data_IF_388447879476
#
_entry.id   IF_388447879476
#
_cell.length_a   1.000
_cell.length_b   1.000
_cell.length_c   1.000
_cell.angle_alpha   90.00
_cell.angle_beta   90.00
_cell.angle_gamma   90.00
#
_symmetry.space_group_name_H-M   'P 1'
#
loop_
_entity.id
_entity.type
_entity.pdbx_description
1 polymer ?
#
# COMPACT_ATOMS: atom_id res chain seq x y z
N UNK A 1 10.24 13.19 21.13
CA UNK A 1 9.32 12.11 20.71
C UNK A 1 7.61 12.51 20.96
N UNK A 2 7.24 11.72 19.53
CA UNK A 2 5.90 12.08 19.36
C UNK A 2 5.28 10.92 18.65
N UNK A 3 3.51 10.77 18.95
CA UNK A 3 2.49 9.79 18.72
C UNK A 3 1.74 10.29 17.09
N UNK A 4 1.95 9.63 16.54
CA UNK A 4 1.31 9.54 15.43
C UNK A 4 0.38 8.61 15.31
N UNK A 5 -0.96 8.84 14.14
CA UNK A 5 -2.11 7.99 14.33
C UNK A 5 -1.62 7.83 12.80
N UNK A 6 -1.67 6.17 12.27
CA UNK A 6 -1.88 5.66 11.12
C UNK A 6 -2.89 5.24 10.57
N UNK A 7 -3.42 5.31 9.48
CA UNK A 7 -4.22 4.16 8.76
C UNK A 7 -3.87 3.67 7.33
N UNK A 8 -4.42 2.20 7.05
CA UNK A 8 -4.17 1.28 6.22
C UNK A 8 -4.67 1.42 4.85
N UNK A 9 -4.75 1.67 3.64
CA UNK A 9 -5.50 2.13 2.63
C UNK A 9 -5.93 0.58 2.28
N UNK A 10 -7.19 0.35 2.20
CA UNK A 10 -7.86 -0.76 1.85
C UNK A 10 -8.27 -1.46 3.04
N UNK A 11 -8.65 -1.32 4.13
CA UNK A 11 -8.58 -1.57 5.33
C UNK A 11 -9.71 -0.11 6.34
N UNK A 12 -11.08 -0.84 6.52
CA UNK A 12 -11.76 0.26 7.68
C UNK A 12 -11.30 -0.02 9.14
N UNK A 13 -11.42 0.70 9.67
CA UNK A 13 -11.04 0.71 11.74
C UNK A 13 -9.76 0.43 11.53
N UNK A 14 -8.79 1.17 10.79
CA UNK A 14 -7.22 0.75 10.50
C UNK A 14 -6.37 1.54 11.54
N UNK A 15 -7.09 2.62 12.01
CA UNK A 15 -6.45 3.55 12.56
C UNK A 15 -5.25 3.07 13.98
N UNK A 16 -4.07 3.28 13.70
CA UNK A 16 -3.57 2.81 14.80
C UNK A 16 -2.68 3.73 15.22
N UNK A 17 -2.05 3.90 16.63
CA UNK A 17 -0.62 4.78 16.41
C UNK A 17 0.65 4.23 16.80
N UNK A 18 1.63 5.07 16.37
CA UNK A 18 3.23 4.82 16.18
C UNK A 18 4.02 6.16 17.10
N UNK A 19 5.20 5.15 17.80
CA UNK A 19 5.94 6.07 18.56
C UNK A 19 7.15 6.88 17.56
N UNK A 20 7.41 7.98 17.86
CA UNK A 20 8.89 8.16 16.78
C UNK A 20 9.64 9.55 17.58
N UNK A 21 10.93 9.31 17.30
CA UNK A 21 11.42 10.93 17.92
C UNK A 21 10.63 12.16 17.19
N UNK A 22 11.17 13.25 17.12
CA UNK A 22 10.70 14.16 15.88
C UNK A 22 12.32 14.36 15.05
N UNK A 23 13.36 14.48 15.83
CA UNK A 23 14.19 14.41 14.79
C UNK A 23 14.92 12.76 13.84
N UNK A 24 14.01 11.89 13.71
CA UNK A 24 13.81 10.60 12.73
C UNK A 24 13.34 11.19 11.39
N UNK A 25 13.73 10.09 10.79
CA UNK A 25 13.38 9.67 9.43
C UNK A 25 12.22 9.65 9.15
N UNK A 26 12.33 9.91 7.67
CA UNK A 26 10.37 8.81 7.34
C UNK A 26 11.04 7.64 6.93
N UNK A 27 12.20 6.75 7.30
CA UNK A 27 12.60 5.56 6.97
C UNK A 27 12.58 5.02 8.12
N UNK A 28 12.85 5.71 9.38
CA UNK A 28 12.42 5.44 10.83
C UNK A 28 10.80 5.14 10.91
N UNK A 29 10.59 5.65 10.92
CA UNK A 29 8.69 5.55 10.69
C UNK A 29 8.37 4.74 10.06
N UNK A 30 8.81 4.70 8.73
CA UNK A 30 8.52 3.33 8.17
C UNK A 30 8.65 2.16 8.62
N UNK A 31 9.61 2.16 9.52
CA UNK A 31 10.08 0.72 9.84
C UNK A 31 9.24 0.42 11.35
N UNK A 32 9.05 1.60 12.36
CA UNK A 32 8.01 1.56 13.39
C UNK A 32 6.48 1.75 13.19
N UNK A 33 5.81 1.74 11.92
CA UNK A 33 4.58 1.35 11.20
C UNK A 33 5.01 0.43 11.09
N UNK A 34 6.15 -0.44 10.22
CA UNK A 34 6.41 -1.75 9.74
C UNK A 34 6.22 -3.09 11.03
N UNK A 35 6.83 -2.50 12.17
CA UNK A 35 6.79 -3.49 13.46
C UNK A 35 5.70 -3.52 13.66
N UNK A 36 4.76 -2.62 13.72
CA UNK A 36 3.25 -2.34 14.35
C UNK A 36 2.65 -3.98 13.72
N UNK A 37 2.21 -3.27 11.81
CA UNK A 37 1.26 -4.12 11.24
C UNK A 37 2.19 -5.51 11.30
N UNK A 38 3.00 -5.99 11.52
CA UNK A 38 3.77 -7.29 11.54
C UNK A 38 2.99 -7.63 13.45
N UNK A 39 3.18 -6.91 14.07
CA UNK A 39 2.31 -7.72 15.76
C UNK A 39 0.61 -7.68 15.20
N UNK A 40 0.49 -7.02 14.14
CA UNK A 40 -1.46 -6.98 14.36
C UNK A 40 -1.55 -8.12 13.17
N UNK A 41 -0.87 -8.31 12.37
CA UNK A 41 -1.47 -9.12 11.34
C UNK A 41 -0.37 -10.46 11.26
N UNK A 42 0.01 -10.93 12.36
CA UNK A 42 1.46 -11.76 12.69
C UNK A 42 0.67 -13.45 12.71
N UNK A 43 -0.66 -13.44 12.43
CA UNK A 43 -1.75 -15.01 11.95
C UNK A 43 -1.97 -14.83 10.49
N UNK A 44 -1.75 -13.81 9.68
CA UNK A 44 -2.35 -13.78 8.40
C UNK A 44 -1.25 -14.12 7.52
N UNK A 45 -1.28 -15.31 7.17
CA UNK A 45 0.25 -15.75 6.64
C UNK A 45 -0.03 -14.82 4.64
N UNK A 46 -1.11 -14.45 4.40
CA UNK A 46 -1.14 -13.80 2.64
C UNK A 46 -0.89 -12.13 3.02
N UNK A 47 -0.51 -11.51 4.50
CA UNK A 47 0.02 -10.47 4.95
C UNK A 47 1.73 -10.93 4.60
N UNK A 48 2.21 -11.78 4.61
CA UNK A 48 3.83 -11.77 4.25
C UNK A 48 4.47 -11.79 3.42
N UNK A 49 3.81 -11.90 2.62
CA UNK A 49 4.21 -12.18 1.19
C UNK A 49 4.19 -10.48 0.48
N UNK A 50 3.30 -9.77 0.96
CA UNK A 50 2.78 -8.49 0.68
C UNK A 50 4.09 -7.09 0.88
N UNK A 51 4.44 -7.63 2.31
CA UNK A 51 4.98 -6.88 3.25
C UNK A 51 6.56 -6.83 2.88
N UNK A 52 6.66 -8.06 1.74
CA UNK A 52 8.02 -7.93 1.29
C UNK A 52 8.39 -6.37 0.29
N UNK A 53 7.32 -5.77 -0.45
CA UNK A 53 7.11 -4.16 -0.81
C UNK A 53 7.54 -3.44 0.16
N UNK A 54 8.14 -2.46 0.74
CA UNK A 54 8.41 -1.11 1.35
C UNK A 54 7.37 -0.36 1.24
N UNK A 55 6.43 -0.25 2.27
CA UNK A 55 5.51 0.52 2.60
C UNK A 55 5.44 1.81 1.69
N UNK A 56 4.42 2.33 1.39
CA UNK A 56 4.13 4.08 0.77
C UNK A 56 3.10 4.64 1.74
N UNK A 57 4.09 5.32 2.37
CA UNK A 57 3.48 6.68 3.19
C UNK A 57 3.20 7.86 2.76
N UNK A 58 1.76 8.63 3.25
CA UNK A 58 1.05 9.85 2.21
C UNK A 58 0.53 10.36 3.43
N UNK A 59 0.83 11.80 3.38
CA UNK A 59 0.31 13.19 4.65
C UNK A 59 -0.88 12.78 4.41
N UNK A 60 -1.74 12.33 5.65
CA UNK A 60 -3.36 12.60 5.41
C UNK A 60 -3.74 13.86 6.00
N UNK A 61 -3.32 14.67 5.17
CA UNK A 61 -3.69 16.03 5.02
C UNK A 61 -4.80 16.30 3.99
N UNK A 62 -5.53 17.16 4.28
CA UNK A 62 -6.93 17.59 2.61
C UNK A 62 -6.03 18.61 2.09
N UNK A 63 -6.43 18.93 0.99
CA UNK A 63 -5.77 19.98 0.10
C UNK A 63 -5.97 21.35 0.75
N UNK A 64 -6.81 21.77 1.91
CA UNK A 64 -7.03 22.82 3.02
C UNK A 64 -5.67 22.69 3.84
N UNK A 65 -4.85 21.80 3.84
CA UNK A 65 -4.07 21.42 5.28
C UNK A 65 -4.66 20.96 6.74
N UNK A 66 -5.59 20.75 6.70
CA UNK A 66 -6.14 20.10 7.61
C UNK A 66 -6.09 19.02 7.74
N UNK A 67 -5.37 17.94 8.93
CA UNK A 67 -5.71 16.42 9.09
C UNK A 67 -7.04 15.81 8.63
N UNK A 68 -6.72 14.44 8.55
CA UNK A 68 -7.96 13.87 8.07
C UNK A 68 -8.49 13.06 9.09
N UNK A 69 -9.97 13.09 9.55
CA UNK A 69 -10.24 12.86 10.73
C UNK A 69 -10.85 11.29 10.96
N UNK A 70 -10.87 11.19 12.48
CA UNK A 70 -10.63 9.61 12.33
C UNK A 70 -12.05 9.03 12.81
N UNK A 71 -13.21 8.72 11.82
CA UNK A 71 -14.44 8.79 11.57
C UNK A 71 -14.89 8.11 10.41
N UNK A 72 -16.41 7.57 10.48
CA UNK A 72 -16.75 6.54 9.18
C UNK A 72 -16.43 6.96 8.19
N UNK A 73 -16.51 7.97 8.01
CA UNK A 73 -16.21 8.88 6.57
C UNK A 73 -14.92 8.84 5.81
N UNK A 74 -13.64 8.64 7.24
CA UNK A 74 -12.76 7.75 6.61
C UNK A 74 -12.33 6.29 6.46
N UNK A 75 -13.12 5.68 6.98
CA UNK A 75 -13.54 4.52 7.03
C UNK A 75 -13.91 4.06 5.40
N UNK A 76 -15.06 4.63 5.05
CA UNK A 76 -15.60 4.51 3.79
C UNK A 76 -14.89 5.45 2.49
N UNK A 77 -13.49 5.98 3.01
CA UNK A 77 -12.12 6.58 2.08
C UNK A 77 -11.24 5.57 2.21
N UNK A 78 -11.51 4.92 3.06
CA UNK A 78 -10.18 3.97 3.01
C UNK A 78 -10.47 2.75 1.96
N UNK A 79 -11.75 1.71 2.35
CA UNK A 79 -12.41 0.77 1.95
C UNK A 79 -12.42 1.43 0.32
N UNK A 80 -12.57 2.21 -0.65
CA UNK A 80 -13.19 2.61 -1.34
C UNK A 80 -11.15 2.96 -2.09
N UNK A 81 -11.17 3.45 -3.31
CA UNK A 81 -9.61 3.22 -4.12
C UNK A 81 -9.50 4.76 -3.87
N UNK A 82 -8.41 5.15 -2.55
CA UNK A 82 -8.11 6.72 -2.01
C UNK A 82 -7.35 7.11 -3.49
N UNK A 83 -7.58 8.02 -3.47
CA UNK A 83 -6.75 8.78 -4.71
C UNK A 83 -5.68 9.80 -4.14
N UNK A 84 -4.72 8.75 -3.71
CA UNK A 84 -3.24 9.20 -2.89
C UNK A 84 -2.27 10.09 -3.69
N UNK A 85 -3.01 10.30 -5.40
CA UNK A 85 -2.20 10.87 -6.29
C UNK A 85 -2.15 12.53 -5.80
N UNK A 86 -3.09 12.71 -5.28
CA UNK A 86 -3.61 14.39 -5.08
C UNK A 86 -2.71 14.42 -3.04
N UNK A 87 -2.25 13.33 -2.54
CA UNK A 87 -1.52 13.36 -1.35
C UNK A 87 -0.33 13.42 -1.60
N UNK A 88 0.49 14.31 -0.31
CA UNK A 88 1.83 14.02 -0.26
C UNK A 88 2.44 12.80 0.15
N UNK A 89 3.12 12.25 -1.33
CA UNK A 89 4.35 10.91 -0.57
C UNK A 89 5.35 11.53 0.18
N UNK A 90 5.58 10.77 1.33
CA UNK A 90 6.64 10.77 1.99
C UNK A 90 7.69 10.19 1.74
N UNK A 91 9.09 10.63 1.77
CA UNK A 91 10.04 10.33 0.88
C UNK A 91 11.06 9.94 2.26
N UNK A 92 11.69 8.48 2.36
CA UNK A 92 12.48 7.76 3.64
C UNK A 92 13.42 9.06 4.31
N UNK A 93 14.29 9.65 2.87
CA UNK A 93 15.49 10.53 3.55
C UNK A 93 14.77 12.04 4.34
N UNK A 94 13.87 12.21 4.43
CA UNK A 94 13.47 13.27 5.07
C UNK A 94 12.71 13.42 6.73
N UNK A 95 13.10 14.44 7.05
CA UNK A 95 13.12 14.18 9.20
C UNK A 95 11.80 14.99 9.21
N UNK A 96 10.90 13.97 10.22
CA UNK A 96 9.57 14.25 10.71
C UNK A 96 9.72 15.78 11.26
N UNK A 97 10.55 16.08 11.64
CA UNK A 97 10.34 17.70 12.00
C UNK A 97 10.26 19.06 10.93
N UNK A 98 10.50 18.17 9.88
CA UNK A 98 10.17 19.40 8.64
C UNK A 98 8.84 20.44 9.16
N UNK A 99 8.95 21.25 8.24
CA UNK A 99 7.96 22.09 9.08
C UNK A 99 6.20 21.93 7.84
N UNK A 100 6.88 21.40 6.58
CA UNK A 100 6.05 20.89 5.68
C UNK A 100 5.18 19.43 5.88
N UNK A 101 5.57 18.77 6.90
CA UNK A 101 5.30 17.46 7.25
C UNK A 101 4.52 17.69 8.47
N UNK A 102 5.03 17.05 10.17
CA UNK A 102 4.52 17.23 10.84
C UNK A 102 5.01 18.34 11.29
N UNK A 103 6.20 19.24 11.51
CA UNK A 103 6.48 20.59 11.75
C UNK A 103 7.46 20.19 12.82
N UNK A 104 8.31 21.05 13.80
CA UNK A 104 8.25 21.01 14.96
C UNK A 104 6.95 21.64 16.15
N UNK A 105 6.87 21.11 17.32
CA UNK A 105 5.79 21.18 18.29
C UNK A 105 4.59 21.38 18.11
N UNK A 106 4.54 21.02 16.52
CA UNK A 106 2.98 20.78 16.34
C UNK A 106 1.79 20.09 16.93
N UNK A 107 0.64 20.98 17.06
CA UNK A 107 -0.46 20.65 17.99
C UNK A 107 -0.99 19.01 16.53
N UNK A 108 -0.90 18.12 17.03
CA UNK A 108 -1.44 16.77 16.11
C UNK A 108 -2.74 16.50 15.79
N UNK A 109 -3.51 17.27 16.54
CA UNK A 109 -4.76 17.03 16.77
C UNK A 109 -5.44 16.22 17.95
N UNK A 110 -6.66 15.80 17.60
CA UNK A 110 -7.32 14.69 18.85
C UNK A 110 -8.54 14.13 17.35
N UNK A 111 -8.24 12.72 17.64
CA UNK A 111 -9.00 12.22 16.93
C UNK A 111 -8.97 12.21 15.18
N UNK A 112 -7.46 12.69 15.02
CA UNK A 112 -7.16 12.50 13.29
C UNK A 112 -6.03 11.48 12.76
N UNK A 113 -5.74 10.85 11.88
CA UNK A 113 -4.53 10.56 11.07
C UNK A 113 -3.80 11.38 10.72
N UNK A 114 -2.74 11.18 10.80
CA UNK A 114 -1.58 11.59 10.36
C UNK A 114 -0.86 11.33 9.13
N UNK A 115 -0.70 9.72 8.70
CA UNK A 115 0.19 8.92 8.40
C UNK A 115 -1.58 8.17 7.31
N UNK A 116 -1.26 8.32 6.32
CA UNK A 116 -1.74 6.59 5.16
C UNK A 116 -0.72 6.14 4.76
N UNK A 117 -1.35 4.69 5.14
CA UNK A 117 -0.36 3.84 4.16
C UNK A 117 -0.88 2.85 3.68
N UNK A 118 -0.22 2.97 2.64
CA UNK A 118 -0.49 2.06 1.52
C UNK A 118 0.78 0.94 1.27
N UNK A 119 -0.27 -0.31 1.83
CA UNK A 119 0.70 -1.43 1.36
C UNK A 119 0.49 -1.65 -0.34
N UNK A 120 1.83 -1.93 -0.65
CA UNK A 120 1.44 -2.33 -2.67
C UNK A 120 1.22 -3.88 -2.41
N UNK A 121 0.13 -4.00 -3.29
CA UNK A 121 -0.15 -5.20 -4.05
C UNK A 121 1.07 -5.67 -5.05
N UNK A 122 1.56 -7.14 -4.95
CA UNK A 122 2.27 -7.62 -5.43
C UNK A 122 1.97 -7.70 -7.33
N UNK A 123 2.91 -7.43 -7.79
CA UNK A 123 2.13 -7.38 -9.62
C UNK A 123 2.08 -8.76 -9.75
N UNK A 124 2.40 -10.08 -8.76
CA UNK A 124 1.82 -11.33 -9.06
C UNK A 124 0.35 -11.81 -9.83
N UNK A 125 -0.48 -10.52 -9.80
CA UNK A 125 -1.98 -10.94 -9.94
C UNK A 125 -1.84 -10.27 -11.82
N UNK A 126 -1.44 -11.04 -12.11
CA UNK A 126 -1.10 -10.65 -13.99
C UNK A 126 -2.25 -11.80 -14.85
N UNK A 127 -3.29 -12.01 -13.40
CA UNK A 127 -4.01 -13.08 -14.46
C UNK A 127 -5.34 -12.60 -14.48
N UNK A 128 -5.72 -11.21 -15.00
CA UNK A 128 -7.12 -10.79 -15.63
C UNK A 128 -7.08 -9.92 -16.67
N UNK A 129 -5.47 -10.09 -17.75
CA UNK A 129 -5.89 -9.35 -18.92
C UNK A 129 -5.39 -10.23 -19.37
N UNK A 130 -5.08 -11.87 -19.65
CA UNK A 130 -5.03 -12.60 -20.23
C UNK A 130 -6.57 -13.50 -20.64
N UNK A 131 -7.72 -12.58 -20.36
CA UNK A 131 -8.91 -14.14 -20.45
C UNK A 131 -10.04 -13.45 -21.19
N UNK A 132 -9.04 -12.43 -22.38
CA UNK A 132 -9.83 -12.61 -23.79
C UNK A 132 -9.32 -13.68 -24.98
N UNK A 133 -9.02 -14.78 -24.66
CA UNK A 133 -9.02 -15.75 -25.42
C UNK A 133 -9.48 -15.90 -26.72
N UNK A 134 -9.00 -15.23 -28.32
CA UNK A 134 -9.29 -15.57 -29.09
C UNK A 134 -7.40 -16.55 -29.81
N UNK A 135 -7.53 -18.03 -29.56
CA UNK A 135 -6.75 -18.76 -30.50
C UNK A 135 -6.81 -18.63 -32.06
N UNK A 136 -6.07 -18.63 -32.57
CA UNK A 136 -5.96 -18.67 -33.98
C UNK A 136 -6.10 -20.03 -34.32
N UNK A 137 -7.00 -20.90 -34.49
CA UNK A 137 -7.14 -22.19 -34.67
C UNK A 137 -5.86 -22.83 -35.69
N UNK A 138 -5.14 -24.04 -35.09
CA UNK A 138 -4.76 -25.00 -35.99
C UNK A 138 -5.10 -25.52 -36.58
N UNK A 139 -4.61 -25.93 -38.29
CA UNK A 139 -5.57 -27.08 -38.97
C UNK A 139 -5.29 -28.14 -39.00
N UNK A 140 -5.91 -29.01 -38.97
CA UNK A 140 -5.99 -30.38 -38.21
C UNK A 140 -4.94 -31.16 -39.55
N UNK A 141 -4.16 -32.30 -38.79
CA UNK A 141 -3.58 -33.05 -39.28
C UNK A 141 -3.62 -34.18 -39.96
N UNK A 142 -3.33 -34.39 -40.86
CA UNK A 142 -3.16 -35.88 -42.14
C UNK A 142 -1.77 -36.16 -42.00
N UNK A 143 -2.01 -37.23 -40.96
CA UNK A 143 -1.13 -39.07 -41.28
C UNK A 143 -1.49 -39.24 -42.55
N UNK A 144 -0.27 -39.62 -43.57
CA UNK A 144 -0.45 -40.77 -44.96
C UNK A 144 1.09 -41.74 -44.87
N UNK A 145 0.49 -42.96 -44.31
CA UNK A 145 1.40 -43.78 -44.42
C UNK A 145 2.56 -43.94 -45.22
N UNK A 146 3.70 -44.35 -45.37
CA UNK A 146 4.58 -45.02 -46.01
C UNK A 146 4.28 -46.86 -46.32
N UNK A 147 4.14 -47.14 -47.32
CA UNK A 147 4.84 -48.48 -47.49
C UNK A 147 5.48 -48.82 -49.08
N UNK A 148 7.05 -48.86 -49.20
CA UNK A 148 7.32 -49.82 -49.23
C UNK A 148 7.90 -50.34 -51.07
N UNK A 149 9.00 -50.63 -50.94
CA UNK A 149 9.43 -51.10 -51.97
C UNK A 149 9.49 -52.03 -53.73
N UNK A 150 9.85 -50.88 -54.48
CA UNK A 150 10.47 -52.35 -55.32
C UNK A 150 11.19 -51.85 -57.30
N UNK A 151 12.23 -51.25 -57.48
CA UNK A 151 13.03 -51.90 -58.50
C UNK A 151 14.39 -51.52 -58.76
#
# INVERSE_FOLDING_TARGET
MVKLFCAIVGAAGSAFSVRVDESDSVDDLQEAIWEKIKEMFIHDDKFWSVVASRLQLFLAKTEGGAWLQDDDDLDKMLQNKVDTSKMKKLRGSWKLNKPDLFGPDVSLGEDVVHVLVVVPKDENDRSAAMALGVAPSLPPTTIHRHPERLK
#
